data_IF_942711644770
#
_entry.id   IF_942711644770
#
_cell.length_a   1.000
_cell.length_b   1.000
_cell.length_c   1.000
_cell.angle_alpha   90.00
_cell.angle_beta   90.00
_cell.angle_gamma   90.00
#
_symmetry.space_group_name_H-M   'P 1'
#
loop_
_entity.id
_entity.type
_entity.pdbx_description
1 polymer ?
#
# COMPACT_ATOMS: atom_id res chain seq x y z
N UNK A 1 -22.40 0.15 27.82
CA UNK A 1 -22.46 0.77 25.86
C UNK A 1 -21.32 0.81 25.37
N UNK A 2 -21.69 0.65 23.82
CA UNK A 2 -20.26 0.26 23.05
C UNK A 2 -19.99 2.04 23.27
N UNK A 3 -18.03 1.71 23.00
CA UNK A 3 -17.76 2.65 22.38
C UNK A 3 -17.28 3.17 20.94
N UNK A 4 -16.83 4.04 20.44
CA UNK A 4 -17.14 3.86 18.38
C UNK A 4 -16.14 5.23 18.42
N UNK A 5 -15.31 5.03 17.59
CA UNK A 5 -14.35 6.65 17.35
C UNK A 5 -14.42 6.15 15.90
N UNK A 6 -14.60 7.30 15.11
CA UNK A 6 -14.29 7.23 13.60
C UNK A 6 -13.39 8.13 13.33
N UNK A 7 -12.69 7.70 12.58
CA UNK A 7 -11.56 8.57 11.36
C UNK A 7 -11.60 8.77 10.29
N UNK A 8 -12.52 7.77 9.73
CA UNK A 8 -12.06 7.66 8.00
C UNK A 8 -13.73 8.60 7.25
N UNK A 9 -13.38 9.89 7.77
CA UNK A 9 -14.12 10.62 7.91
C UNK A 9 -14.63 11.79 8.87
N UNK A 10 -15.20 12.57 9.74
CA UNK A 10 -15.37 13.81 10.50
C UNK A 10 -15.18 13.18 11.81
N UNK A 11 -13.77 13.31 12.61
CA UNK A 11 -13.55 12.51 13.80
C UNK A 11 -14.53 12.92 14.64
N UNK A 12 -15.20 10.97 15.03
CA UNK A 12 -15.82 11.37 16.04
C UNK A 12 -15.98 10.48 17.22
N UNK A 13 -16.51 10.74 18.41
CA UNK A 13 -16.24 9.55 19.35
C UNK A 13 -18.29 9.40 19.64
N UNK A 14 -18.09 8.07 19.64
CA UNK A 14 -19.36 7.83 19.92
C UNK A 14 -19.92 6.87 21.10
N UNK A 15 -20.92 6.80 21.92
CA UNK A 15 -21.36 6.31 22.54
C UNK A 15 -22.44 5.52 22.84
N UNK A 16 -22.85 4.55 22.31
CA UNK A 16 -23.91 3.44 22.16
C UNK A 16 -24.70 4.14 21.01
N UNK A 17 -23.90 4.31 20.04
CA UNK A 17 -24.17 4.83 18.88
C UNK A 17 -24.08 6.93 18.37
N UNK A 18 -24.12 7.08 19.60
CA UNK A 18 -24.82 8.61 19.86
C UNK A 18 -23.56 9.48 19.96
N UNK A 19 -22.96 10.44 19.40
CA UNK A 19 -21.89 11.59 19.50
C UNK A 19 -22.11 11.91 20.98
N UNK A 20 -20.51 11.68 21.29
CA UNK A 20 -19.92 12.66 22.44
C UNK A 20 -18.99 13.85 22.32
N UNK A 21 -19.76 15.24 22.16
CA UNK A 21 -18.78 16.60 22.33
C UNK A 21 -17.36 16.16 22.84
N UNK A 22 -16.52 15.87 22.23
CA UNK A 22 -14.84 16.11 22.67
C UNK A 22 -14.36 17.10 23.16
N UNK A 23 -14.97 18.24 22.61
CA UNK A 23 -14.80 19.79 22.82
C UNK A 23 -14.28 20.38 21.13
N UNK A 24 -13.84 21.88 21.30
CA UNK A 24 -12.83 22.20 19.95
C UNK A 24 -11.82 21.53 19.24
N UNK A 25 -11.33 22.35 17.88
CA UNK A 25 -10.62 21.53 17.17
C UNK A 25 -9.11 20.68 17.63
N UNK A 26 -8.70 21.60 18.65
CA UNK A 26 -7.56 20.46 19.67
C UNK A 26 -7.70 19.48 20.20
N UNK A 27 -9.25 19.49 21.21
CA UNK A 27 -8.92 17.89 21.44
C UNK A 27 -9.85 17.13 20.64
N UNK A 28 -10.28 17.41 19.07
CA UNK A 28 -10.62 16.47 18.54
C UNK A 28 -9.31 15.97 17.86
N UNK A 29 -8.40 16.73 17.45
CA UNK A 29 -6.75 16.59 16.98
C UNK A 29 -5.95 15.52 17.88
N UNK A 30 -6.23 16.04 19.26
CA UNK A 30 -5.76 15.13 20.22
C UNK A 30 -6.74 13.68 20.36
N UNK A 31 -7.80 13.92 19.99
CA UNK A 31 -8.34 12.40 19.95
C UNK A 31 -8.13 11.83 18.64
N UNK A 32 -7.95 11.92 17.63
CA UNK A 32 -7.26 11.70 16.60
C UNK A 32 -5.98 11.00 16.12
N UNK A 33 -4.80 11.76 16.76
CA UNK A 33 -3.79 11.62 17.26
C UNK A 33 -3.58 10.14 17.75
N UNK A 34 -4.34 9.92 18.89
CA UNK A 34 -4.30 9.16 19.77
C UNK A 34 -4.88 7.95 19.38
N UNK A 35 -6.31 8.05 18.43
CA UNK A 35 -6.69 6.99 17.61
C UNK A 35 -5.99 6.60 16.69
N UNK A 36 -5.22 7.29 15.64
CA UNK A 36 -4.44 7.05 14.79
C UNK A 36 -3.56 5.90 15.38
N UNK A 37 -2.90 6.22 16.62
CA UNK A 37 -1.49 5.79 17.40
C UNK A 37 -2.66 4.52 18.49
N UNK A 38 -3.87 4.09 18.07
CA UNK A 38 -4.34 3.32 19.10
C UNK A 38 -3.55 2.22 19.91
N UNK A 39 -4.13 2.06 21.32
CA UNK A 39 -3.08 0.71 21.81
C UNK A 39 -1.50 0.97 22.25
N UNK A 40 -0.94 2.26 21.60
CA UNK A 40 0.37 2.68 21.96
C UNK A 40 0.35 3.93 22.48
N UNK A 41 1.12 4.06 23.21
CA UNK A 41 1.77 4.99 24.02
C UNK A 41 2.28 6.28 23.10
N UNK A 42 1.76 7.60 23.22
CA UNK A 42 2.05 8.59 21.87
C UNK A 42 2.70 9.27 23.39
N UNK A 43 4.21 10.16 22.93
CA UNK A 43 4.91 11.21 23.91
C UNK A 43 3.80 12.74 23.93
N UNK A 44 3.77 13.18 24.93
CA UNK A 44 3.65 14.80 25.06
C UNK A 44 3.60 15.51 24.15
N UNK A 45 5.22 15.68 23.61
CA UNK A 45 5.80 16.03 22.76
C UNK A 45 5.48 16.31 21.25
N UNK A 46 5.23 14.89 20.77
CA UNK A 46 4.52 14.02 19.79
C UNK A 46 2.89 14.59 19.89
N UNK A 47 2.10 14.12 21.05
CA UNK A 47 0.94 14.29 20.71
C UNK A 47 1.03 16.40 20.74
N UNK A 48 2.06 16.95 21.02
CA UNK A 48 1.83 18.90 20.27
C UNK A 48 2.42 19.13 19.14
N UNK A 49 3.16 18.45 18.71
CA UNK A 49 3.67 18.23 17.80
C UNK A 49 2.22 18.51 16.30
N UNK A 50 1.64 17.33 16.54
CA UNK A 50 0.61 17.02 15.90
C UNK A 50 -0.74 18.03 15.97
N UNK A 51 -0.51 18.10 17.49
CA UNK A 51 -1.96 19.48 17.34
C UNK A 51 -1.73 20.62 17.35
N UNK A 52 -0.08 20.89 17.11
CA UNK A 52 0.16 22.16 16.64
C UNK A 52 0.54 22.59 15.17
N UNK A 53 0.77 22.19 14.59
CA UNK A 53 1.82 21.60 13.62
C UNK A 53 3.33 22.05 13.53
N UNK A 54 4.08 21.50 14.83
CA UNK A 54 5.34 21.38 15.17
C UNK A 54 5.97 23.00 15.62
N UNK A 55 4.67 23.59 16.34
CA UNK A 55 4.86 24.91 16.78
C UNK A 55 4.01 24.90 17.90
N UNK A 56 4.03 23.98 19.08
CA UNK A 56 3.32 24.03 20.08
C UNK A 56 4.08 25.36 20.87
N UNK A 57 2.95 25.90 21.56
CA UNK A 57 3.40 27.19 23.27
C UNK A 57 4.08 26.45 24.42
N UNK A 58 5.11 27.42 24.83
CA UNK A 58 5.66 26.59 25.57
C UNK A 58 4.42 25.98 26.98
N UNK A 59 3.44 26.50 27.12
CA UNK A 59 2.16 25.84 27.70
C UNK A 59 1.28 24.77 27.63
N UNK A 60 2.38 23.74 26.00
CA UNK A 60 1.40 22.80 25.99
C UNK A 60 1.30 21.91 26.65
N UNK A 61 2.33 21.82 27.60
CA UNK A 61 1.57 20.51 28.57
C UNK A 61 0.58 20.69 29.39
N UNK A 62 0.70 21.66 29.79
CA UNK A 62 -0.98 22.19 30.67
C UNK A 62 -1.98 21.92 29.27
N UNK A 63 -1.83 23.02 28.38
CA UNK A 63 -2.87 23.00 27.18
C UNK A 63 -3.62 21.14 27.32
N UNK A 64 -2.36 20.47 27.02
CA UNK A 64 -2.59 18.71 26.48
C UNK A 64 -3.55 18.53 27.62
N UNK A 65 -2.89 18.85 28.96
CA UNK A 65 -3.77 18.04 30.73
C UNK A 65 -5.34 18.64 30.11
N UNK A 66 -5.93 19.57 30.13
CA UNK A 66 -6.87 20.42 29.93
C UNK A 66 -7.86 19.60 28.81
N UNK A 67 -7.08 19.47 27.78
CA UNK A 67 -7.78 18.03 26.79
C UNK A 67 -8.15 16.53 26.82
N UNK A 68 -7.29 16.58 27.66
CA UNK A 68 -7.40 14.87 28.21
C UNK A 68 -8.09 14.83 28.94
N UNK A 69 -8.68 15.85 30.53
CA UNK A 69 -9.90 16.45 31.04
C UNK A 69 -11.01 16.30 30.34
N UNK A 70 -10.82 17.05 29.18
CA UNK A 70 -12.50 17.25 28.60
C UNK A 70 -12.85 15.60 27.50
N UNK A 71 -12.01 15.12 27.18
CA UNK A 71 -11.88 14.07 26.74
C UNK A 71 -12.84 12.92 27.90
N UNK A 72 -11.83 12.70 28.86
CA UNK A 72 -12.01 11.91 29.76
C UNK A 72 -13.22 12.71 30.71
N UNK A 73 -13.81 13.56 30.97
CA UNK A 73 -14.98 13.80 31.28
C UNK A 73 -16.38 13.80 30.51
N UNK A 74 -16.01 13.76 28.29
CA UNK A 74 -17.09 13.15 28.08
C UNK A 74 -17.36 11.73 27.99
N UNK A 75 -16.00 11.41 28.43
CA UNK A 75 -16.25 10.18 28.48
C UNK A 75 -17.23 9.13 29.49
N UNK A 76 -16.82 10.21 30.71
CA UNK A 76 -17.24 9.86 31.98
C UNK A 76 -18.89 9.73 32.32
N UNK A 77 -19.52 11.30 31.36
CA UNK A 77 -20.37 11.61 31.37
C UNK A 77 -21.22 10.80 30.42
N UNK A 78 -20.82 9.84 29.82
CA UNK A 78 -21.30 9.05 28.59
C UNK A 78 -21.34 7.42 29.62
N UNK A 79 -20.85 7.01 30.61
CA UNK A 79 -20.87 6.30 31.59
C UNK A 79 -19.96 4.86 31.40
N UNK A 80 -18.53 5.59 30.49
CA UNK A 80 -17.94 4.72 29.77
C UNK A 80 -16.62 5.33 30.92
N UNK A 81 -16.24 4.41 31.68
CA UNK A 81 -14.63 4.67 32.18
C UNK A 81 -13.28 5.39 31.74
N UNK A 82 -12.96 6.54 32.17
CA UNK A 82 -12.07 7.42 31.07
C UNK A 82 -10.54 6.67 31.76
N UNK A 83 -10.41 6.19 32.48
CA UNK A 83 -9.52 5.50 33.00
C UNK A 83 -8.79 4.29 32.25
N UNK A 84 -9.62 3.57 32.23
CA UNK A 84 -9.70 2.47 31.43
C UNK A 84 -9.20 2.59 29.78
N UNK A 85 -9.75 3.97 29.43
CA UNK A 85 -9.62 4.25 27.79
C UNK A 85 -8.55 5.24 27.55
N UNK A 86 -8.69 6.33 27.64
CA UNK A 86 -7.55 7.02 27.51
C UNK A 86 -6.29 7.12 28.79
N UNK A 87 -5.65 6.74 29.09
CA UNK A 87 -4.40 6.13 30.40
C UNK A 87 -3.20 7.18 29.99
N UNK A 88 -2.56 7.44 31.44
CA UNK A 88 -1.39 8.39 31.33
C UNK A 88 -0.53 7.58 31.71
N UNK A 89 0.40 7.60 31.03
CA UNK A 89 1.47 7.17 30.65
C UNK A 89 2.59 8.03 31.34
N UNK A 90 3.99 6.95 31.75
CA UNK A 90 5.51 8.05 32.13
C UNK A 90 5.41 9.19 31.06
N UNK A 91 5.52 9.47 29.97
CA UNK A 91 5.81 10.63 29.35
C UNK A 91 4.46 10.44 28.78
N UNK A 92 3.31 10.30 28.19
CA UNK A 92 2.52 10.89 27.60
C UNK A 92 0.91 9.82 27.68
N UNK A 93 0.44 9.92 26.27
CA UNK A 93 -0.90 8.87 26.86
C UNK A 93 -1.19 8.36 25.72
N UNK A 94 -1.69 6.82 25.92
CA UNK A 94 -2.68 6.49 25.52
C UNK A 94 -4.02 5.82 24.75
N UNK A 95 -4.57 5.49 24.46
CA UNK A 95 -6.18 5.30 24.06
C UNK A 95 -5.78 3.38 23.68
N UNK A 96 -6.91 3.30 24.67
CA UNK A 96 -7.26 1.56 24.75
C UNK A 96 -8.52 1.58 24.95
N UNK A 97 -8.70 1.29 23.21
CA UNK A 97 -9.61 0.51 22.67
C UNK A 97 -9.07 -0.88 21.58
N UNK A 98 -10.95 -1.29 21.22
CA UNK A 98 -11.00 -2.32 20.75
C UNK A 98 -10.26 -2.19 19.19
N UNK A 99 -9.83 -2.75 18.52
CA UNK A 99 -10.34 -2.71 17.14
C UNK A 99 -11.09 -2.22 16.40
N UNK A 100 -11.88 -2.98 16.45
CA UNK A 100 -13.72 -2.46 16.04
C UNK A 100 -14.22 -1.91 17.03
N UNK A 101 -13.92 -1.23 17.96
CA UNK A 101 -13.91 -0.36 18.57
C UNK A 101 -13.64 1.48 17.41
N UNK A 102 -12.64 1.03 16.46
CA UNK A 102 -12.34 2.19 15.34
C UNK A 102 -12.87 1.58 13.83
N UNK A 103 -13.63 2.57 13.51
CA UNK A 103 -13.97 2.60 12.09
C UNK A 103 -12.81 1.97 11.00
N UNK A 104 -11.14 2.47 11.25
CA UNK A 104 -10.22 2.36 10.65
C UNK A 104 -9.71 0.90 11.03
N UNK A 105 -9.97 0.23 12.32
CA UNK A 105 -9.59 -1.47 12.51
C UNK A 105 -10.47 -2.13 12.14
N UNK A 106 -11.81 -1.97 11.86
CA UNK A 106 -12.67 -2.50 11.05
C UNK A 106 -12.50 -2.66 9.69
N UNK A 107 -12.30 -1.40 8.80
CA UNK A 107 -11.58 -1.40 7.88
C UNK A 107 -10.40 -2.39 7.16
N UNK A 108 -9.42 -2.53 7.95
CA UNK A 108 -7.69 -3.02 7.92
C UNK A 108 -8.18 -4.43 8.18
N UNK A 109 -9.17 -5.27 9.00
CA UNK A 109 -9.60 -6.23 9.40
C UNK A 109 -10.05 -6.99 8.47
N UNK A 110 -11.45 -6.10 7.96
CA UNK A 110 -11.91 -6.22 6.66
C UNK A 110 -11.38 -6.38 5.83
N UNK A 111 -10.36 -5.33 5.20
CA UNK A 111 -9.29 -5.50 3.94
C UNK A 111 -8.36 -7.15 4.08
N UNK A 112 -7.54 -7.15 4.75
CA UNK A 112 -7.36 -8.05 5.38
C UNK A 112 -7.51 -9.51 5.03
N UNK A 113 -8.79 -9.88 5.69
CA UNK A 113 -9.77 -10.85 5.59
C UNK A 113 -10.50 -10.90 3.99
N UNK A 114 -10.65 -9.96 3.44
CA UNK A 114 -10.81 -10.02 2.09
C UNK A 114 -9.38 -10.55 1.02
N UNK A 115 -8.26 -9.91 1.52
CA UNK A 115 -7.01 -10.37 0.62
C UNK A 115 -6.84 -11.76 1.00
N UNK A 116 -6.97 -12.22 2.41
CA UNK A 116 -6.86 -13.76 2.48
C UNK A 116 -7.95 -14.40 1.42
N UNK A 117 -9.25 -14.22 1.71
CA UNK A 117 -10.05 -14.76 0.60
C UNK A 117 -9.66 -15.02 -0.85
N UNK A 118 -9.00 -13.57 -1.25
CA UNK A 118 -9.11 -13.72 -2.63
C UNK A 118 -7.57 -14.80 -2.95
N UNK A 119 -6.40 -14.88 -1.95
CA UNK A 119 -5.65 -15.74 -2.42
C UNK A 119 -5.39 -16.97 -2.07
N UNK A 120 -6.66 -17.68 -1.64
CA UNK A 120 -7.25 -18.63 -1.81
C UNK A 120 -8.36 -19.21 -2.84
N UNK A 121 -8.30 -18.01 -3.65
CA UNK A 121 -9.67 -18.40 -4.75
C UNK A 121 -11.15 -18.06 -4.32
N UNK A 122 -11.45 -17.85 -3.34
CA UNK A 122 -12.70 -17.33 -2.84
C UNK A 122 -13.48 -15.86 -3.26
N UNK A 123 -13.15 -15.88 -4.29
CA UNK A 123 -13.40 -14.13 -4.75
C UNK A 123 -14.45 -13.62 -4.68
N UNK A 124 -15.53 -14.57 -4.20
CA UNK A 124 -17.16 -14.10 -3.90
C UNK A 124 -17.00 -13.86 -2.00
N UNK A 125 -16.31 -14.42 -1.46
CA UNK A 125 -15.93 -13.68 0.04
C UNK A 125 -14.91 -12.21 0.42
N UNK A 126 -14.32 -12.33 -0.68
CA UNK A 126 -13.38 -11.13 -0.90
C UNK A 126 -14.15 -10.22 -1.53
N UNK A 127 -14.90 -9.96 -2.41
CA UNK A 127 -15.78 -8.98 -2.92
C UNK A 127 -16.53 -8.35 -1.73
N UNK A 128 -17.17 -9.34 -0.65
CA UNK A 128 -18.15 -8.53 0.05
C UNK A 128 -17.45 -8.45 1.32
N UNK A 129 -16.19 -8.77 1.57
CA UNK A 129 -15.17 -8.46 2.61
C UNK A 129 -14.58 -7.04 2.22
N UNK A 130 -13.94 -6.85 1.11
CA UNK A 130 -13.67 -5.21 0.36
C UNK A 130 -14.76 -4.72 0.68
N UNK A 131 -15.92 -4.86 0.25
CA UNK A 131 -17.20 -4.09 0.10
C UNK A 131 -17.81 -3.84 1.64
N UNK A 132 -17.16 -4.48 2.43
CA UNK A 132 -17.94 -4.35 4.20
C UNK A 132 -16.53 -3.40 4.69
N UNK A 133 -15.69 -3.38 3.86
CA UNK A 133 -14.34 -2.28 4.73
C UNK A 133 -14.75 -1.01 3.81
N UNK A 134 -15.03 -0.99 2.52
CA UNK A 134 -15.37 0.06 1.96
C UNK A 134 -16.66 1.05 2.67
N UNK A 135 -17.17 0.39 3.37
CA UNK A 135 -18.41 0.97 3.97
C UNK A 135 -18.28 1.76 5.43
N UNK A 136 -17.01 1.31 5.86
CA UNK A 136 -16.98 2.24 7.02
C UNK A 136 -16.27 3.74 6.58
N UNK A 137 -15.99 3.96 5.56
CA UNK A 137 -15.75 5.39 4.67
C UNK A 137 -17.14 6.06 4.72
N UNK A 138 -17.10 7.61 5.32
CA UNK A 138 -18.09 8.53 5.17
C UNK A 138 -17.53 9.74 4.74
N UNK A 139 -16.13 9.63 4.34
CA UNK A 139 -15.58 10.85 3.60
C UNK A 139 -13.96 11.13 3.33
N UNK A 140 -13.63 12.14 3.40
CA UNK A 140 -12.13 11.87 3.34
C UNK A 140 -11.65 11.72 5.14
N UNK A 141 -10.58 10.99 5.13
CA UNK A 141 -9.93 11.00 6.63
C UNK A 141 -9.46 12.09 7.69
N UNK A 142 -10.05 12.61 8.64
CA UNK A 142 -10.29 13.07 9.45
C UNK A 142 -10.34 14.82 9.12
N UNK A 143 -11.36 14.68 8.17
CA UNK A 143 -12.10 15.70 7.50
C UNK A 143 -11.94 17.14 7.87
N UNK A 144 -12.80 17.09 9.06
CA UNK A 144 -12.58 18.40 9.82
C UNK A 144 -11.36 19.05 10.70
N UNK A 145 -10.33 18.17 10.35
CA UNK A 145 -9.23 18.47 10.75
C UNK A 145 -8.12 18.78 9.36
N UNK A 146 -8.45 18.88 8.54
CA UNK A 146 -7.96 19.77 7.39
C UNK A 146 -6.47 21.03 7.12
N UNK A 147 -5.67 20.57 7.23
CA UNK A 147 -4.72 21.86 7.37
C UNK A 147 -3.82 21.21 8.67
N UNK A 148 -3.50 20.71 9.36
CA UNK A 148 -2.92 19.92 10.46
C UNK A 148 -2.26 19.08 9.43
N UNK A 149 -0.80 18.94 9.62
CA UNK A 149 0.32 18.38 8.79
C UNK A 149 -0.17 17.18 9.19
N UNK A 150 0.04 15.62 10.17
CA UNK A 150 -0.44 14.91 10.23
C UNK A 150 -1.84 14.64 9.85
N UNK A 151 -2.74 15.33 9.35
CA UNK A 151 -3.98 14.62 9.45
C UNK A 151 -3.89 14.36 8.25
N UNK A 152 -3.19 15.50 7.17
CA UNK A 152 -3.33 15.89 5.31
C UNK A 152 -2.92 14.59 5.09
N UNK A 153 -1.26 14.17 6.06
CA UNK A 153 -0.68 13.04 6.01
C UNK A 153 -0.77 11.69 5.81
N UNK A 154 -2.08 11.36 7.04
CA UNK A 154 -2.51 10.52 7.49
C UNK A 154 -3.49 10.31 6.43
N UNK A 155 -4.74 11.22 5.42
CA UNK A 155 -5.82 11.16 4.70
C UNK A 155 -4.99 11.27 3.32
N UNK A 156 -4.08 11.12 2.80
CA UNK A 156 -3.37 10.91 1.66
C UNK A 156 -3.39 9.33 1.68
N UNK A 157 -2.11 8.57 2.84
CA UNK A 157 -2.02 7.27 2.68
C UNK A 157 -3.13 6.87 2.96
N UNK A 158 -4.39 6.82 3.51
CA UNK A 158 -5.79 6.04 3.61
C UNK A 158 -6.40 6.27 2.43
N UNK A 159 -6.25 7.52 1.65
CA UNK A 159 -6.92 7.34 0.43
C UNK A 159 -6.37 6.26 -0.62
N UNK A 160 -4.74 6.29 -0.30
CA UNK A 160 -4.58 5.22 -1.47
C UNK A 160 -5.15 3.59 -0.71
N UNK A 161 -5.07 3.54 0.23
CA UNK A 161 -5.86 2.32 0.54
C UNK A 161 -7.21 1.76 0.29
N UNK A 162 -7.91 3.23 0.62
CA UNK A 162 -9.36 2.84 -0.03
C UNK A 162 -9.11 2.66 -1.22
N UNK A 163 -8.62 3.41 -2.29
CA UNK A 163 -8.39 2.80 -3.77
C UNK A 163 -8.43 1.49 -3.86
N UNK A 164 -7.00 1.22 -3.36
CA UNK A 164 -6.35 -0.49 -3.38
C UNK A 164 -7.38 -1.52 -3.15
N UNK A 165 -8.60 -1.06 -1.76
CA UNK A 165 -9.43 -1.78 -1.62
C UNK A 165 -10.44 -1.59 -2.71
N UNK A 166 -10.77 -0.79 -3.35
CA UNK A 166 -11.94 -0.57 -4.10
C UNK A 166 -11.79 -1.33 -5.53
N UNK A 167 -9.84 -1.29 -6.14
CA UNK A 167 -9.98 -1.95 -7.21
C UNK A 167 -9.74 -3.58 -6.36
N UNK A 168 -9.39 -3.98 -5.23
CA UNK A 168 -9.16 -5.52 -5.51
C UNK A 168 -10.56 -6.23 -5.24
N UNK A 169 -11.80 -5.32 -5.08
CA UNK A 169 -13.00 -5.80 -4.86
C UNK A 169 -13.47 -5.51 -6.43
N UNK A 170 -12.83 -4.85 -7.21
CA UNK A 170 -13.22 -4.69 -8.37
C UNK A 170 -12.94 -6.15 -8.85
N UNK A 171 -11.46 -6.44 -9.16
CA UNK A 171 -10.99 -7.67 -9.25
C UNK A 171 -11.61 -9.20 -8.92
N UNK A 172 -12.59 -8.79 -7.40
CA UNK A 172 -12.71 -9.99 -7.07
C UNK A 172 -14.68 -9.73 -7.70
N UNK A 173 -14.81 -9.23 -8.18
CA UNK A 173 -16.53 -9.12 -8.72
C UNK A 173 -16.11 -9.40 -10.49
N UNK A 174 -15.14 -8.78 -10.46
CA UNK A 174 -14.88 -9.57 -12.55
C UNK A 174 -14.60 -10.78 -12.71
N UNK A 175 -13.26 -11.42 -11.50
CA UNK A 175 -13.33 -13.04 -11.04
C UNK A 175 -14.79 -13.70 -10.81
N UNK A 176 -15.85 -13.23 -10.18
CA UNK A 176 -17.05 -13.80 -10.32
C UNK A 176 -18.08 -13.79 -11.69
N UNK A 177 -17.45 -13.29 -12.20
CA UNK A 177 -17.85 -12.95 -13.31
C UNK A 177 -18.98 -11.20 -13.65
N UNK A 178 -18.75 -10.82 -12.83
CA UNK A 178 -19.88 -9.65 -12.69
C UNK A 178 -19.16 -8.49 -12.94
N UNK A 179 -18.59 -8.49 -14.27
CA UNK A 179 -17.72 -7.53 -14.82
C UNK A 179 -18.62 -6.38 -14.80
N UNK A 180 -20.28 -6.68 -15.76
CA UNK A 180 -20.53 -5.53 -15.88
C UNK A 180 -20.97 -4.43 -14.87
N UNK A 181 -21.17 -5.30 -14.28
CA UNK A 181 -21.99 -4.40 -12.28
C UNK A 181 -20.71 -3.12 -12.51
N UNK A 182 -19.44 -3.37 -12.40
CA UNK A 182 -18.39 -2.52 -11.50
C UNK A 182 -17.80 -1.84 -12.89
N UNK A 183 -18.10 -1.75 -14.23
CA UNK A 183 -18.24 -0.29 -15.50
C UNK A 183 -18.31 0.96 -14.85
N UNK A 184 -19.46 1.15 -14.26
CA UNK A 184 -19.52 2.12 -13.92
C UNK A 184 -19.33 2.98 -13.19
N UNK A 185 -18.92 2.18 -12.01
CA UNK A 185 -17.52 2.69 -11.13
C UNK A 185 -16.03 2.98 -11.26
N UNK A 186 -15.56 2.16 -12.47
CA UNK A 186 -14.26 2.06 -13.38
C UNK A 186 -14.17 3.36 -13.72
N UNK A 187 -15.37 3.48 -14.71
CA UNK A 187 -15.56 5.15 -15.11
C UNK A 187 -15.25 6.12 -14.69
N UNK A 188 -15.74 6.19 -13.36
CA UNK A 188 -16.03 7.04 -12.08
C UNK A 188 -14.13 7.20 -11.40
N UNK A 189 -13.66 6.25 -11.43
CA UNK A 189 -12.40 6.04 -10.73
C UNK A 189 -11.49 6.48 -12.00
N UNK A 190 -11.55 6.28 -13.20
CA UNK A 190 -10.69 6.27 -14.25
C UNK A 190 -10.45 8.04 -14.38
N UNK A 191 -11.63 8.51 -14.29
CA UNK A 191 -12.14 9.91 -14.52
C UNK A 191 -11.26 10.86 -13.06
N UNK A 192 -11.79 10.16 -11.76
CA UNK A 192 -10.94 10.79 -11.07
C UNK A 192 -9.10 10.47 -10.45
N UNK A 193 -8.88 9.84 -11.11
CA UNK A 193 -7.51 9.01 -11.04
C UNK A 193 -6.99 8.41 -12.82
N UNK A 194 -6.97 9.44 -13.52
CA UNK A 194 -6.64 9.33 -15.17
C UNK A 194 -5.42 8.97 -15.04
N UNK A 195 -4.26 9.32 -14.28
CA UNK A 195 -2.84 8.76 -14.82
C UNK A 195 -2.65 7.32 -13.82
N UNK A 196 -3.63 6.46 -13.40
CA UNK A 196 -3.53 5.14 -13.02
C UNK A 196 -4.06 4.18 -13.98
N UNK A 197 -2.77 3.68 -14.78
CA UNK A 197 -2.48 2.48 -15.72
C UNK A 197 -3.47 0.90 -15.00
N UNK A 198 -3.43 0.78 -14.22
CA UNK A 198 -4.03 -0.77 -13.21
C UNK A 198 -5.89 -0.50 -13.32
N UNK A 199 -6.30 0.84 -13.20
CA UNK A 199 -7.99 1.26 -13.31
C UNK A 199 -8.48 1.16 -14.52
N UNK A 200 -7.55 1.73 -15.29
CA UNK A 200 -7.71 1.64 -16.92
C UNK A 200 -7.78 0.05 -17.12
N UNK A 201 -6.74 -0.79 -16.32
CA UNK A 201 -7.03 -2.20 -17.29
C UNK A 201 -7.84 -2.80 -16.44
N UNK A 202 -8.34 -2.46 -15.42
CA UNK A 202 -9.73 -3.36 -14.71
C UNK A 202 -10.58 -2.68 -15.69
N UNK A 203 -10.77 -1.44 -16.33
CA UNK A 203 -12.14 -0.75 -17.10
C UNK A 203 -12.01 -1.81 -18.50
N UNK A 204 -11.13 -1.96 -19.18
CA UNK A 204 -10.85 -1.98 -20.16
C UNK A 204 -11.28 -3.74 -20.38
N UNK A 205 -10.64 -4.33 -19.37
CA UNK A 205 -11.29 -5.74 -18.65
C UNK A 205 -12.57 -6.16 -18.75
N UNK A 206 -13.47 -5.29 -18.16
CA UNK A 206 -14.25 -5.25 -17.58
C UNK A 206 -15.11 -5.14 -18.74
N UNK A 207 -15.36 -4.47 -19.80
CA UNK A 207 -15.52 -3.50 -20.79
C UNK A 207 -15.86 -5.11 -22.04
N UNK A 208 -14.56 -5.48 -21.70
CA UNK A 208 -14.04 -6.71 -23.03
C UNK A 208 -15.23 -7.56 -22.38
N UNK A 209 -15.14 -8.17 -21.43
CA UNK A 209 -15.51 -9.40 -20.40
C UNK A 209 -17.11 -9.34 -20.92
N UNK A 210 -17.83 -8.07 -20.80
CA UNK A 210 -19.37 -7.77 -20.56
C UNK A 210 -19.82 -7.73 -21.90
N UNK A 211 -18.67 -8.40 -23.29
CA UNK A 211 -19.46 -8.21 -24.72
C UNK A 211 -18.96 -6.45 -25.48
N UNK A 212 -18.45 -5.84 -24.69
CA UNK A 212 -18.03 -4.55 -25.32
C UNK A 212 -16.78 -4.12 -25.35
N UNK A 213 -16.35 -4.53 -26.97
CA UNK A 213 -15.05 -4.85 -27.31
C UNK A 213 -15.08 -3.44 -27.84
N UNK A 214 -15.83 -3.10 -28.55
CA UNK A 214 -15.60 -1.05 -29.38
C UNK A 214 -15.17 -0.45 -28.34
N UNK A 215 -16.37 -0.53 -26.80
CA UNK A 215 -16.08 0.61 -25.68
C UNK A 215 -14.43 0.22 -24.90
N UNK A 216 -14.09 -1.31 -25.00
CA UNK A 216 -12.73 -1.50 -24.26
C UNK A 216 -11.33 -0.65 -25.25
N UNK A 217 -11.76 -1.14 -26.35
CA UNK A 217 -10.52 -0.14 -27.45
C UNK A 217 -10.96 1.32 -27.63
N UNK A 218 -12.10 1.90 -27.22
CA UNK A 218 -12.19 3.27 -27.17
C UNK A 218 -11.97 3.81 -25.46
N UNK A 219 -11.68 2.95 -24.52
CA UNK A 219 -10.47 3.32 -23.31
C UNK A 219 -9.43 2.97 -23.27
N UNK A 220 -8.78 2.07 -24.49
CA UNK A 220 -7.46 2.05 -24.97
C UNK A 220 -7.20 3.39 -25.31
N UNK A 221 -7.79 3.84 -26.00
CA UNK A 221 -7.15 4.99 -26.89
C UNK A 221 -7.41 6.18 -26.41
N UNK A 222 -8.24 6.25 -24.96
CA UNK A 222 -8.43 7.46 -23.92
C UNK A 222 -6.91 7.32 -22.76
N UNK A 223 -6.88 6.11 -22.40
CA UNK A 223 -5.82 6.82 -21.66
C UNK A 223 -4.68 6.66 -22.24
N UNK A 224 -4.57 6.19 -23.58
CA UNK A 224 -3.13 6.61 -24.52
C UNK A 224 -2.80 8.28 -24.48
N UNK A 225 -3.81 8.79 -24.91
CA UNK A 225 -4.32 10.21 -25.02
C UNK A 225 -3.61 10.96 -23.54
N UNK A 226 -5.04 10.58 -22.31
CA UNK A 226 -4.14 11.55 -21.52
C UNK A 226 -2.85 11.04 -20.91
N UNK A 227 -2.08 9.75 -20.63
CA UNK A 227 -1.21 9.91 -20.61
C UNK A 227 0.07 10.37 -21.38
N UNK A 228 -0.08 10.40 -22.73
CA UNK A 228 0.31 11.41 -23.85
C UNK A 228 0.99 12.61 -23.48
N UNK A 229 -1.13 13.25 -22.95
CA UNK A 229 -1.12 15.28 -22.86
C UNK A 229 -0.32 14.92 -21.33
N UNK A 230 -0.71 14.30 -20.79
CA UNK A 230 -0.44 14.69 -19.31
C UNK A 230 1.32 14.75 -19.02
N UNK A 231 1.86 13.12 -19.06
CA UNK A 231 2.65 12.99 -18.72
C UNK A 231 4.32 12.39 -19.86
N UNK A 232 3.76 12.44 -20.73
CA UNK A 232 4.83 12.50 -22.48
C UNK A 232 4.74 11.60 -22.82
N UNK A 233 4.20 9.79 -21.77
CA UNK A 233 4.64 9.11 -21.82
C UNK A 233 3.39 7.96 -22.42
N UNK A 234 4.13 6.73 -23.29
CA UNK A 234 3.18 5.76 -23.77
C UNK A 234 2.98 4.71 -22.62
N UNK A 235 1.35 3.90 -22.80
CA UNK A 235 1.54 3.11 -22.06
C UNK A 235 1.73 1.91 -21.77
N UNK A 236 2.11 1.64 -20.36
CA UNK A 236 3.15 0.10 -19.92
C UNK A 236 2.66 -0.72 -20.72
N UNK A 237 3.83 -2.00 -20.59
CA UNK A 237 2.93 -3.14 -21.33
C UNK A 237 2.20 -3.74 -21.04
N UNK A 238 1.62 -3.55 -19.70
CA UNK A 238 0.27 -4.90 -19.21
C UNK A 238 -1.05 -4.07 -20.47
N UNK A 239 -1.01 -2.74 -20.46
CA UNK A 239 -2.07 -1.97 -21.08
C UNK A 239 -2.12 -2.18 -22.72
N UNK A 240 -0.77 -2.64 -22.96
CA UNK A 240 -0.35 -2.95 -24.27
C UNK A 240 -0.60 -4.16 -25.17
N UNK A 241 -0.08 -5.08 -23.91
CA UNK A 241 -1.06 -6.77 -23.82
C UNK A 241 -2.48 -6.56 -24.14
N UNK A 242 -2.91 -6.15 -23.01
CA UNK A 242 -4.59 -6.32 -23.21
C UNK A 242 -5.27 -5.55 -24.33
N UNK A 243 -4.44 -4.40 -24.94
CA UNK A 243 -5.38 -3.69 -26.18
C UNK A 243 -4.93 -4.67 -26.96
N UNK A 244 -3.68 -5.77 -27.33
CA UNK A 244 -3.66 -6.51 -28.32
C UNK A 244 -4.54 -7.82 -28.15
N UNK A 245 -4.85 -8.29 -26.71
CA UNK A 245 -5.45 -9.20 -26.89
C UNK A 245 -7.22 -9.29 -27.06
N UNK A 246 -7.53 -7.95 -26.64
CA UNK A 246 -8.42 -7.32 -27.19
C UNK A 246 -8.82 -6.90 -28.44
N UNK A 247 -8.07 -6.78 -29.60
CA UNK A 247 -7.96 -6.50 -30.76
C UNK A 247 -7.88 -7.87 -31.10
N UNK A 248 -7.55 -9.29 -30.67
CA UNK A 248 -7.51 -10.53 -31.80
C UNK A 248 -8.41 -11.27 -31.21
N UNK A 249 -9.59 -10.30 -30.17
CA UNK A 249 -10.57 -11.33 -29.29
C UNK A 249 -10.23 -12.34 -28.87
N UNK A 250 -9.02 -12.63 -28.30
CA UNK A 250 -8.84 -13.47 -27.28
C UNK A 250 -9.28 -13.66 -26.15
N UNK A 251 -9.59 -14.65 -25.32
CA UNK A 251 -10.29 -15.09 -23.94
C UNK A 251 -9.31 -14.16 -23.01
N UNK A 252 -10.07 -13.74 -22.27
CA UNK A 252 -9.81 -13.04 -20.93
C UNK A 252 -9.50 -14.49 -19.71
N UNK A 253 -8.29 -14.79 -19.51
CA UNK A 253 -8.58 -15.82 -18.07
C UNK A 253 -8.35 -14.22 -17.00
N UNK A 254 -9.09 -14.31 -16.42
CA UNK A 254 -9.27 -13.39 -14.58
C UNK A 254 -7.92 -14.11 -14.13
N UNK A 255 -7.37 -15.26 -14.15
CA UNK A 255 -6.44 -15.93 -12.87
C UNK A 255 -5.05 -15.46 -13.91
N UNK A 256 -5.14 -15.45 -15.32
CA UNK A 256 -3.91 -15.41 -15.58
C UNK A 256 -3.29 -13.55 -14.87
N UNK A 257 -4.21 -12.83 -15.49
CA UNK A 257 -3.93 -11.44 -15.16
C UNK A 257 -3.32 -11.14 -13.77
N UNK A 258 -3.83 -11.86 -12.41
CA UNK A 258 -3.53 -11.52 -11.41
C UNK A 258 -1.97 -11.85 -11.02
N UNK A 259 -1.68 -13.01 -11.73
CA UNK A 259 -0.18 -12.98 -11.83
C UNK A 259 0.87 -12.05 -12.25
N UNK A 260 0.54 -11.40 -13.29
CA UNK A 260 1.23 -10.17 -14.03
C UNK A 260 0.60 -9.40 -13.04
N UNK A 261 -0.36 -8.62 -12.65
CA UNK A 261 -0.76 -7.66 -11.35
C UNK A 261 -0.62 -7.95 -10.51
N UNK A 262 0.04 -9.17 -9.90
CA UNK A 262 1.24 -9.26 -8.57
C UNK A 262 1.98 -9.05 -8.53
N UNK A 263 3.03 -9.01 -9.79
CA UNK A 263 4.39 -9.03 -10.11
C UNK A 263 4.55 -7.78 -10.17
N UNK A 264 3.11 -6.92 -11.28
CA UNK A 264 3.26 -5.08 -11.51
C UNK A 264 3.27 -4.59 -9.87
N UNK A 265 2.53 -4.72 -9.24
CA UNK A 265 2.20 -4.49 -7.83
C UNK A 265 3.34 -4.63 -6.52
N UNK A 266 3.95 -5.70 -6.71
CA UNK A 266 5.41 -5.72 -6.33
C UNK A 266 6.63 -4.81 -6.61
N UNK A 267 6.39 -4.52 -7.90
CA UNK A 267 7.44 -3.77 -8.49
C UNK A 267 7.08 -1.90 -8.41
N UNK A 268 6.00 -1.53 -7.60
CA UNK A 268 5.28 0.28 -7.76
C UNK A 268 5.17 0.37 -6.17
N UNK A 269 4.93 -0.59 -5.06
CA UNK A 269 3.88 -0.70 -4.11
C UNK A 269 4.76 -0.09 -2.66
N UNK A 270 5.00 0.95 -1.85
CA UNK A 270 4.83 1.24 -0.10
C UNK A 270 4.31 0.24 0.63
N UNK A 271 4.53 0.71 2.00
CA UNK A 271 4.33 -0.60 2.56
C UNK A 271 2.96 -0.60 3.04
N UNK A 272 2.72 -2.32 3.24
CA UNK A 272 2.30 -2.66 5.02
C UNK A 272 2.63 -4.07 5.13
N UNK A 273 3.48 -4.67 5.74
CA UNK A 273 3.75 -6.10 6.60
C UNK A 273 3.76 -6.97 5.54
N UNK A 274 5.20 -7.56 6.03
CA UNK A 274 5.88 -8.73 6.47
C UNK A 274 5.31 -10.29 6.00
N UNK A 275 6.50 -10.87 4.48
CA UNK A 275 6.82 -12.09 4.55
C UNK A 275 8.50 -11.80 5.61
N UNK A 276 8.98 -12.78 6.06
CA UNK A 276 10.56 -12.64 6.53
C UNK A 276 11.00 -12.36 5.33
N UNK A 277 11.11 -11.19 4.73
CA UNK A 277 12.53 -11.07 3.40
C UNK A 277 13.34 -10.62 4.15
N UNK A 278 13.87 -11.41 4.07
CA UNK A 278 16.00 -11.24 4.01
C UNK A 278 15.99 -9.53 3.81
N UNK A 279 16.20 -8.40 4.82
CA UNK A 279 16.89 -6.83 4.56
C UNK A 279 17.70 -6.82 4.44
N UNK A 280 18.67 -7.63 4.29
CA UNK A 280 20.39 -7.40 4.42
C UNK A 280 20.99 -8.38 4.17
N UNK A 281 22.33 -8.66 3.26
CA UNK A 281 22.61 -9.62 3.09
C UNK A 281 23.99 -9.08 2.37
N UNK A 282 24.50 -10.38 2.14
CA UNK A 282 25.89 -10.37 1.15
C UNK A 282 26.26 -11.67 -0.17
N UNK A 283 26.71 -10.49 -1.28
CA UNK A 283 26.87 -11.82 -2.39
C UNK A 283 27.82 -12.20 -2.45
N UNK A 284 28.19 -13.34 -2.38
CA UNK A 284 29.38 -14.03 -1.98
C UNK A 284 30.04 -15.00 -3.69
N UNK A 285 31.25 -14.37 -3.84
CA UNK A 285 31.80 -14.56 -5.33
C UNK A 285 32.83 -15.85 -5.35
N UNK A 286 32.34 -16.82 -6.37
CA UNK A 286 33.48 -17.78 -6.63
C UNK A 286 35.04 -17.84 -5.68
N UNK A 287 35.58 -16.49 -5.88
CA UNK A 287 37.06 -16.38 -5.20
C UNK A 287 37.03 -16.45 -3.59
N UNK A 288 35.41 -16.74 -3.23
CA UNK A 288 35.63 -16.43 -1.27
C UNK A 288 35.23 -15.08 -1.00
N UNK A 289 35.51 -13.82 -1.33
CA UNK A 289 35.34 -12.91 -1.70
C UNK A 289 33.85 -12.26 -1.65
N UNK A 290 33.08 -11.80 -0.22
CA UNK A 290 32.24 -10.97 -0.15
C UNK A 290 31.69 -9.54 0.24
N UNK A 291 30.65 -9.35 -0.65
CA UNK A 291 30.64 -7.92 -0.80
C UNK A 291 29.16 -7.73 -0.25
N UNK A 292 28.67 -6.77 0.54
CA UNK A 292 27.86 -6.69 1.05
C UNK A 292 26.67 -5.28 0.71
N UNK A 293 25.36 -6.11 0.83
CA UNK A 293 24.53 -5.75 0.28
C UNK A 293 24.18 -4.20 0.69
N UNK A 294 24.80 -3.00 0.35
CA UNK A 294 24.09 -1.86 0.75
C UNK A 294 22.79 -1.33 0.92
N UNK A 295 22.45 -0.09 1.73
CA UNK A 295 20.58 0.29 1.59
C UNK A 295 20.85 1.13 0.40
N UNK A 296 21.72 1.56 -0.15
CA UNK A 296 21.41 2.18 -2.00
C UNK A 296 21.69 1.05 -3.23
N UNK A 297 21.53 -0.48 -2.70
CA UNK A 297 21.96 -1.24 -3.37
C UNK A 297 23.11 -1.82 -3.90
N UNK A 298 22.96 -2.29 -4.85
CA UNK A 298 24.59 -2.94 -5.37
C UNK A 298 24.13 -3.26 -7.00
N UNK A 299 24.73 -2.81 -7.87
CA UNK A 299 25.31 -2.94 -9.09
C UNK A 299 25.97 -3.67 -9.50
N UNK A 300 25.66 -4.57 -10.36
CA UNK A 300 26.66 -5.75 -10.77
C UNK A 300 26.80 -5.45 -12.10
N UNK A 301 27.98 -5.60 -12.92
CA UNK A 301 28.45 -5.82 -13.96
C UNK A 301 30.06 -5.73 -14.13
N UNK A 302 30.30 -5.58 -15.81
CA UNK A 302 31.60 -5.76 -15.74
C UNK A 302 32.28 -3.99 -15.57
N UNK A 303 31.73 -3.30 -16.02
CA UNK A 303 32.52 -1.72 -15.82
C UNK A 303 33.25 -1.67 -14.11
N UNK A 304 34.39 -1.16 -14.21
CA UNK A 304 34.91 -0.67 -12.92
C UNK A 304 34.12 -0.03 -11.86
N UNK A 305 33.08 0.85 -12.42
CA UNK A 305 32.09 1.75 -11.68
C UNK A 305 30.76 1.14 -10.96
N UNK A 306 31.16 0.00 -11.24
CA UNK A 306 29.82 -0.80 -10.57
C UNK A 306 29.76 -1.30 -9.18
N UNK A 307 29.50 -1.47 -8.02
CA UNK A 307 29.92 -1.77 -6.97
C UNK A 307 30.28 -3.38 -6.79
N UNK A 308 29.97 -3.74 -7.72
CA UNK A 308 30.56 -5.29 -8.19
C UNK A 308 30.92 -5.64 -9.16
N UNK A 309 32.05 -5.85 -9.32
CA UNK A 309 32.80 -5.66 -10.68
C UNK A 309 32.70 -7.05 -10.99
N UNK A 310 32.16 -7.90 -12.36
CA UNK A 310 32.44 -9.11 -12.36
C UNK A 310 33.21 -9.31 -13.92
N UNK A 311 34.86 -9.87 -14.08
CA UNK A 311 35.52 -9.75 -14.97
C UNK A 311 35.14 -11.36 -15.83
N UNK A 312 33.92 -10.80 -16.43
CA UNK A 312 33.39 -11.80 -17.41
C UNK A 312 32.72 -11.29 -18.30
N UNK A 313 33.77 -11.84 -19.70
CA UNK A 313 33.42 -10.97 -21.05
C UNK A 313 31.26 -11.53 -21.34
N UNK A 314 30.64 -12.53 -20.56
CA UNK A 314 29.61 -12.84 -21.42
C UNK A 314 28.18 -11.44 -20.40
N UNK A 315 29.15 -10.91 -19.25
CA UNK A 315 28.39 -9.86 -18.73
C UNK A 315 28.49 -8.42 -19.51
N UNK A 316 27.29 -7.92 -19.43
CA UNK A 316 26.94 -6.79 -19.67
C UNK A 316 28.10 -5.56 -19.01
N UNK A 317 27.79 -4.59 -19.28
CA UNK A 317 28.66 -3.07 -18.53
C UNK A 317 28.00 -2.51 -17.30
N UNK A 318 26.80 -2.68 -17.16
CA UNK A 318 26.08 -3.25 -16.23
C UNK A 318 25.18 -3.86 -16.41
N UNK A 319 24.96 -4.37 -15.80
CA UNK A 319 24.27 -6.62 -15.86
C UNK A 319 23.01 -6.37 -15.04
N UNK A 320 23.14 -6.18 -13.62
CA UNK A 320 22.25 -6.04 -12.79
C UNK A 320 22.19 -5.46 -11.58
N UNK A 321 21.15 -5.19 -11.08
CA UNK A 321 20.86 -4.15 -9.61
C UNK A 321 20.17 -5.06 -8.39
N UNK A 322 20.70 -5.53 -7.39
CA UNK A 322 20.33 -5.60 -6.27
C UNK A 322 19.82 -4.53 -5.67
N UNK A 323 18.96 -4.23 -4.95
CA UNK A 323 17.81 -3.11 -4.61
C UNK A 323 16.92 -3.64 -3.15
N UNK A 324 17.16 -2.97 -1.84
CA UNK A 324 16.55 -3.12 -1.17
C UNK A 324 14.42 -2.54 -1.64
N UNK A 325 13.76 -3.46 -1.18
CA UNK A 325 12.57 -3.35 -1.40
C UNK A 325 11.68 -3.68 -0.50
N UNK A 326 10.31 -3.31 -0.50
CA UNK A 326 9.70 -3.30 0.73
C UNK A 326 9.34 -5.28 1.06
N UNK A 327 9.31 -5.71 -0.03
CA UNK A 327 9.18 -7.61 0.04
C UNK A 327 10.41 -7.89 0.30
N UNK A 328 11.88 -7.23 0.69
CA UNK A 328 12.91 -7.75 0.51
C UNK A 328 14.63 -7.53 0.11
N UNK A 329 15.84 -7.86 -0.59
CA UNK A 329 16.22 -7.32 -1.38
C UNK A 329 16.06 -8.25 -3.24
N UNK A 330 15.61 -7.36 -3.89
CA UNK A 330 15.08 -7.47 -5.23
C UNK A 330 15.95 -7.57 -6.38
N UNK A 331 16.76 -8.53 -6.85
CA UNK A 331 17.75 -8.02 -8.15
C UNK A 331 17.04 -8.43 -9.28
N UNK A 332 17.08 -6.87 -10.30
CA UNK A 332 16.87 -6.66 -11.45
C UNK A 332 17.74 -6.81 -12.38
N UNK A 333 17.49 -7.62 -13.95
CA UNK A 333 18.53 -7.56 -15.03
C UNK A 333 18.21 -6.23 -15.57
N UNK A 334 18.87 -5.78 -16.21
CA UNK A 334 19.58 -4.25 -16.20
C UNK A 334 19.37 -3.74 -18.16
N UNK A 335 18.03 -5.30 -18.73
CA UNK A 335 18.21 -5.09 -19.91
C UNK A 335 19.75 -5.84 -20.27
N UNK A 336 20.00 -6.92 -19.98
CA UNK A 336 21.63 -7.30 -19.76
C UNK A 336 21.40 -8.43 -21.69
N UNK A 337 22.60 -8.66 -22.13
CA UNK A 337 22.79 -9.38 -23.50
C UNK A 337 22.40 -10.96 -23.30
N UNK A 338 22.90 -11.21 -21.63
CA UNK A 338 22.55 -12.79 -21.64
C UNK A 338 21.34 -13.32 -20.42
N UNK A 339 20.99 -12.26 -19.76
CA UNK A 339 19.96 -12.31 -18.92
C UNK A 339 20.61 -12.69 -17.73
N UNK A 340 20.04 -12.50 -16.20
CA UNK A 340 20.50 -13.10 -15.29
C UNK A 340 19.63 -14.46 -14.78
N UNK A 341 20.10 -15.15 -14.32
CA UNK A 341 19.43 -16.67 -13.72
C UNK A 341 19.68 -16.67 -12.23
N UNK A 342 18.65 -17.09 -11.72
CA UNK A 342 18.15 -17.42 -10.10
C UNK A 342 17.86 -19.02 -10.07
N UNK A 343 19.14 -19.76 -9.45
CA UNK A 343 18.84 -21.55 -9.05
C UNK A 343 18.34 -21.79 -10.62
N UNK A 344 19.20 -21.20 -11.26
CA UNK A 344 18.82 -21.47 -13.21
C UNK A 344 17.89 -21.35 -14.01
N UNK A 345 16.81 -20.62 -13.22
CA UNK A 345 15.73 -20.12 -14.00
C UNK A 345 16.03 -18.48 -14.19
N UNK A 346 15.92 -18.21 -15.32
CA UNK A 346 16.30 -17.19 -16.21
C UNK A 346 14.92 -16.09 -15.30
N UNK A 347 15.27 -14.81 -14.52
CA UNK A 347 14.60 -13.47 -14.34
C UNK A 347 14.29 -12.90 -15.30
N UNK A 348 12.22 -12.34 -15.37
CA UNK A 348 12.10 -11.55 -16.50
C UNK A 348 12.13 -10.27 -16.30
N UNK A 349 11.95 -9.34 -15.32
CA UNK A 349 12.06 -8.24 -14.58
C UNK A 349 12.53 -8.10 -13.25
N UNK A 350 12.67 -9.27 -12.56
CA UNK A 350 13.72 -9.34 -11.20
C UNK A 350 12.64 -10.68 -10.49
N UNK A 351 13.91 -10.65 -9.56
CA UNK A 351 13.07 -11.23 -8.69
C UNK A 351 13.44 -11.40 -6.82
N UNK A 352 12.83 -11.65 -6.18
CA UNK A 352 12.97 -11.62 -4.64
C UNK A 352 14.15 -12.66 -4.28
N UNK A 353 15.33 -12.11 -3.94
CA UNK A 353 16.93 -12.98 -2.86
C UNK A 353 15.99 -13.35 -1.52
N UNK A 354 16.33 -14.97 -1.87
CA UNK A 354 16.19 -16.29 -0.65
C UNK A 354 17.52 -16.29 -0.11
N UNK A 355 17.70 -16.38 1.19
CA UNK A 355 18.84 -17.38 1.65
C UNK A 355 19.69 -18.36 1.00
N UNK A 356 20.81 -18.54 0.22
CA UNK A 356 21.23 -19.58 -0.85
C UNK A 356 21.17 -19.44 -2.12
N UNK A 357 20.57 -18.41 -2.32
CA UNK A 357 20.45 -18.12 -3.91
C UNK A 357 21.77 -18.15 -4.71
N UNK A 358 21.52 -19.26 -5.80
CA UNK A 358 22.80 -19.30 -6.84
C UNK A 358 22.29 -18.09 -7.86
N UNK A 359 23.11 -17.25 -7.73
CA UNK A 359 22.58 -15.80 -8.91
C UNK A 359 23.88 -16.24 -10.38
N UNK A 360 23.39 -16.25 -11.29
CA UNK A 360 24.32 -16.66 -12.60
C UNK A 360 24.46 -15.61 -13.50
N UNK A 361 25.04 -14.51 -13.42
CA UNK A 361 25.73 -13.58 -14.61
C UNK A 361 26.57 -14.08 -15.23
N UNK A 362 26.16 -14.42 -16.45
CA UNK A 362 27.31 -14.81 -17.91
C UNK A 362 27.66 -15.95 -17.50
N UNK A 363 28.78 -16.69 -17.25
CA UNK A 363 29.38 -17.95 -16.55
C UNK A 363 29.54 -17.82 -15.14
N UNK A 364 29.64 -16.00 -14.59
CA UNK A 364 30.07 -16.31 -12.82
C UNK A 364 28.77 -16.81 -12.32
N UNK A 365 28.68 -17.51 -11.22
CA UNK A 365 28.18 -17.71 -10.14
C UNK A 365 28.13 -17.30 -8.87
N UNK A 366 27.37 -16.75 -8.64
CA UNK A 366 27.42 -15.97 -7.26
C UNK A 366 26.19 -16.88 -6.12
N UNK A 367 26.78 -16.60 -5.14
CA UNK A 367 26.02 -16.82 -3.75
C UNK A 367 25.00 -16.09 -3.34
N UNK A 368 23.82 -15.57 -2.98
CA UNK A 368 23.53 -14.72 -2.00
C UNK A 368 23.26 -15.48 -0.51
N UNK A 369 23.59 -14.59 0.77
CA UNK A 369 23.64 -15.11 1.84
C UNK A 369 23.08 -13.89 2.74
N UNK A 370 21.89 -14.61 3.56
CA UNK A 370 21.07 -13.48 4.49
C UNK A 370 21.96 -12.93 5.25
N UNK A 371 21.75 -11.99 5.75
CA UNK A 371 22.06 -11.56 7.01
C UNK A 371 21.31 -12.17 8.09
N UNK A 372 21.75 -12.62 9.50
CA UNK A 372 20.74 -13.72 10.64
C UNK A 372 20.06 -12.62 11.00
#
# INVERSE_FOLDING_TARGET
>A
MSLEVRLLGPVRLLVGGEPVAVGGPKPRALLAALAVNRRRAVSSMALADMVWNEDPPDSYAASLQVFVSNIRKALRNSGIDPAAVLRTESSGYRLEIAEEACDLGRFEAARDAAARAADVGDHATAARLFGTALREWDGRALADLAGLQFADGFATAMDEERLLAASARIDAEIACGRASSVVGELVAMTTEHPLREPLWGQLITALYLSGRQADALDACRRVRTVLADELGIDPGPALIELEQRVLRQEPLNTVEFKRAERMAAAMTETVTEVPSAVRSGQILMPDGRAVVVAQAGLRIGRMTDNDLVIDDPKASRYHAQIMPSRAGLLIKDLHSANGVFINELPIETGALLADGDAIRIGGTVLVFQAAR
#
